data_IF_540408712175
#
_entry.id   IF_540408712175
#
_cell.length_a   1.000
_cell.length_b   1.000
_cell.length_c   1.000
_cell.angle_alpha   90.00
_cell.angle_beta   90.00
_cell.angle_gamma   90.00
#
_symmetry.space_group_name_H-M   'P 1'
#
loop_
_entity.id
_entity.type
_entity.pdbx_description
1 polymer ?
#
# COMPACT_ATOMS: atom_id res chain seq x y z
N UNK A 1 8.65 2.55 -19.64
CA UNK A 1 9.49 1.15 -19.66
C UNK A 1 10.29 0.61 -18.78
N UNK A 2 9.77 -0.42 -18.26
CA UNK A 2 10.23 -0.89 -16.85
C UNK A 2 11.69 -1.23 -17.04
N UNK A 3 12.68 -0.68 -16.44
CA UNK A 3 13.86 -0.66 -16.43
C UNK A 3 14.15 -1.88 -14.96
N UNK A 4 14.19 -3.27 -15.67
CA UNK A 4 13.87 -4.44 -15.08
C UNK A 4 15.93 -4.45 -15.41
N UNK A 5 16.52 -4.41 -14.05
CA UNK A 5 17.35 -4.70 -13.60
C UNK A 5 18.12 -6.34 -13.58
N UNK A 6 19.14 -6.59 -14.84
CA UNK A 6 19.62 -7.72 -14.99
C UNK A 6 20.12 -8.07 -14.06
N UNK A 7 19.49 -9.48 -13.32
CA UNK A 7 20.01 -10.47 -12.94
C UNK A 7 21.11 -11.53 -13.74
N UNK A 8 22.23 -11.62 -13.29
CA UNK A 8 23.12 -12.55 -13.97
C UNK A 8 23.87 -13.25 -12.43
N UNK A 9 23.47 -14.70 -12.79
CA UNK A 9 24.00 -15.50 -11.78
C UNK A 9 23.32 -15.51 -10.34
N UNK A 10 22.29 -14.73 -10.19
CA UNK A 10 21.52 -14.80 -9.09
C UNK A 10 22.44 -13.66 -8.50
N UNK A 11 22.66 -12.66 -9.06
CA UNK A 11 23.07 -11.29 -8.41
C UNK A 11 22.48 -10.11 -9.25
N UNK A 12 22.37 -8.95 -8.24
CA UNK A 12 21.65 -7.95 -9.18
C UNK A 12 22.91 -6.97 -9.12
N UNK A 13 23.01 -6.60 -10.28
CA UNK A 13 24.58 -6.01 -10.78
C UNK A 13 24.31 -4.50 -10.35
N UNK A 14 24.68 -4.20 -9.35
CA UNK A 14 25.03 -2.71 -8.84
C UNK A 14 25.72 -2.23 -9.80
N UNK A 15 24.73 -1.12 -10.70
CA UNK A 15 25.00 0.13 -11.41
C UNK A 15 26.01 1.22 -10.39
N UNK A 16 27.25 1.35 -10.67
CA UNK A 16 28.04 2.46 -9.85
C UNK A 16 26.89 3.35 -10.24
N UNK A 17 25.93 3.78 -9.64
CA UNK A 17 25.94 5.13 -9.75
C UNK A 17 26.68 5.86 -8.26
N UNK A 18 27.43 6.88 -8.13
CA UNK A 18 27.87 7.29 -7.02
C UNK A 18 27.06 7.59 -5.62
N UNK A 19 27.21 7.04 -4.86
CA UNK A 19 26.29 7.70 -3.54
C UNK A 19 26.90 8.64 -3.19
N UNK A 20 26.06 9.91 -3.45
CA UNK A 20 26.25 10.82 -3.09
C UNK A 20 26.13 10.74 -1.68
N UNK A 21 26.30 10.62 -0.85
CA UNK A 21 26.09 10.63 0.70
C UNK A 21 25.56 11.92 0.95
N UNK A 22 24.36 11.63 1.32
CA UNK A 22 23.60 12.91 1.89
C UNK A 22 23.99 13.20 3.40
N UNK A 23 25.55 13.14 3.20
CA UNK A 23 25.88 14.04 4.59
C UNK A 23 25.26 15.41 5.50
N UNK A 24 24.08 15.68 5.56
CA UNK A 24 23.39 16.56 5.68
C UNK A 24 22.27 16.45 6.74
N UNK A 25 23.01 16.27 8.04
CA UNK A 25 22.59 16.46 9.92
C UNK A 25 22.97 15.82 10.69
N UNK A 26 23.84 14.59 10.52
CA UNK A 26 23.80 13.47 11.85
C UNK A 26 25.31 14.52 12.03
N UNK A 27 26.45 14.95 11.35
CA UNK A 27 26.96 15.84 11.69
C UNK A 27 27.11 16.88 12.14
N UNK A 28 26.23 17.74 12.00
CA UNK A 28 25.86 18.85 12.64
C UNK A 28 25.80 18.90 14.37
N UNK A 29 24.91 17.34 14.75
CA UNK A 29 24.56 16.73 16.50
C UNK A 29 26.08 16.42 17.15
N UNK A 30 26.63 15.62 16.11
CA UNK A 30 28.15 15.19 16.72
C UNK A 30 29.30 16.23 16.90
N UNK A 31 29.75 17.20 15.70
CA UNK A 31 30.41 18.07 16.10
C UNK A 31 29.85 19.18 16.59
N UNK A 32 28.63 19.36 17.21
CA UNK A 32 27.84 20.49 18.44
C UNK A 32 28.39 19.96 19.54
N UNK A 33 28.20 18.51 19.90
CA UNK A 33 28.74 18.17 20.99
C UNK A 33 29.99 18.17 21.24
N UNK A 34 30.67 17.88 20.36
CA UNK A 34 32.03 18.03 20.72
C UNK A 34 32.68 19.38 20.88
N UNK A 35 31.93 20.74 19.97
CA UNK A 35 32.13 22.20 20.56
C UNK A 35 31.67 22.20 21.81
N UNK A 36 30.63 21.50 22.18
CA UNK A 36 30.19 21.79 23.09
C UNK A 36 30.85 21.45 24.63
N UNK A 37 31.42 20.17 24.42
CA UNK A 37 32.69 19.57 25.16
C UNK A 37 33.92 20.27 25.65
N UNK A 38 34.29 20.57 23.98
CA UNK A 38 35.25 21.70 24.20
C UNK A 38 34.96 23.15 24.68
N UNK A 39 33.67 23.95 24.75
CA UNK A 39 33.95 25.37 25.56
C UNK A 39 33.35 25.08 27.10
N UNK A 40 32.85 23.71 27.36
CA UNK A 40 32.34 23.49 28.96
C UNK A 40 34.49 23.29 29.46
N UNK A 41 35.07 22.76 28.47
CA UNK A 41 36.78 22.99 29.18
C UNK A 41 37.50 24.19 29.46
N UNK A 42 36.65 24.98 28.87
CA UNK A 42 37.50 26.63 28.72
C UNK A 42 36.64 27.53 29.26
N UNK A 43 35.21 27.38 29.71
CA UNK A 43 34.75 28.27 29.88
C UNK A 43 34.84 28.85 31.69
N UNK A 44 34.81 30.22 31.81
CA UNK A 44 34.91 30.67 33.32
C UNK A 44 33.72 30.03 34.20
N UNK A 45 33.31 29.63 35.22
CA UNK A 45 32.81 29.70 36.00
C UNK A 45 32.19 30.53 36.63
N UNK A 46 31.99 31.74 36.31
CA UNK A 46 31.65 32.93 36.54
C UNK A 46 30.60 33.59 35.74
N UNK A 47 30.61 33.64 34.91
CA UNK A 47 29.60 33.73 33.24
C UNK A 47 29.00 32.40 32.84
N UNK A 48 27.91 31.90 33.31
CA UNK A 48 27.59 31.10 32.35
C UNK A 48 26.61 31.81 31.68
N UNK A 49 26.49 32.20 30.68
CA UNK A 49 25.81 33.14 29.81
C UNK A 49 25.65 31.94 28.06
N UNK A 50 24.18 32.28 27.49
CA UNK A 50 24.04 31.84 26.31
C UNK A 50 24.02 30.55 25.34
N UNK A 51 24.71 29.73 25.75
CA UNK A 51 24.70 28.31 25.13
C UNK A 51 23.38 27.10 25.62
N UNK A 52 22.78 27.76 26.75
CA UNK A 52 21.51 27.15 27.20
C UNK A 52 20.69 26.72 26.42
N UNK A 53 20.34 28.35 25.92
CA UNK A 53 19.11 28.47 24.86
C UNK A 53 19.54 28.06 23.10
N UNK A 54 20.47 28.03 23.31
CA UNK A 54 20.57 27.47 21.42
C UNK A 54 21.12 25.93 21.83
N UNK A 55 21.26 25.17 23.29
CA UNK A 55 20.85 23.71 23.39
C UNK A 55 19.62 23.54 23.68
N UNK A 56 18.76 24.17 23.93
CA UNK A 56 17.33 23.91 23.99
C UNK A 56 16.54 24.00 22.47
N UNK A 57 16.87 24.93 21.26
CA UNK A 57 17.01 24.69 20.58
C UNK A 57 17.28 23.63 19.48
N UNK A 58 18.81 23.09 19.69
CA UNK A 58 19.20 21.93 19.25
C UNK A 58 17.94 20.50 20.04
N UNK A 59 18.07 20.48 20.79
CA UNK A 59 17.46 19.46 21.39
C UNK A 59 15.76 19.34 20.55
N UNK A 60 15.21 20.65 20.74
CA UNK A 60 14.34 20.74 19.31
C UNK A 60 14.04 20.14 18.47
N UNK A 61 15.46 20.84 17.47
CA UNK A 61 15.49 20.63 16.28
C UNK A 61 15.71 18.92 16.42
N UNK A 62 16.37 18.68 16.87
CA UNK A 62 16.70 16.77 17.42
C UNK A 62 15.09 15.74 17.58
N UNK A 63 14.76 16.38 18.43
CA UNK A 63 12.95 15.95 18.27
C UNK A 63 12.08 15.99 17.66
N UNK A 64 12.34 17.40 16.50
CA UNK A 64 11.53 17.49 15.28
C UNK A 64 12.08 16.26 14.32
N UNK A 65 13.69 16.12 14.09
CA UNK A 65 13.74 15.23 12.93
C UNK A 65 13.66 13.71 13.37
N UNK A 66 14.07 13.80 14.95
CA UNK A 66 13.66 11.99 15.35
C UNK A 66 11.52 11.74 15.15
N UNK A 67 10.67 12.72 15.36
CA UNK A 67 9.37 12.92 14.70
C UNK A 67 9.12 12.55 13.64
N UNK A 68 10.24 13.53 12.05
CA UNK A 68 9.86 13.49 10.66
C UNK A 68 10.48 11.93 10.52
N UNK A 69 11.41 11.27 11.05
CA UNK A 69 11.79 9.66 10.75
C UNK A 69 11.03 8.82 11.29
N UNK A 70 10.29 8.86 12.52
CA UNK A 70 9.24 7.71 12.75
C UNK A 70 8.11 8.10 12.01
N UNK A 71 8.01 9.26 11.11
CA UNK A 71 6.56 9.45 10.33
C UNK A 71 7.04 8.91 9.31
N UNK A 72 8.03 8.49 8.68
CA UNK A 72 9.05 7.98 7.66
C UNK A 72 8.76 6.24 7.70
N UNK A 73 8.99 6.20 8.80
CA UNK A 73 8.87 4.65 9.35
C UNK A 73 7.51 4.20 9.09
N UNK A 74 6.54 4.54 9.45
CA UNK A 74 5.04 4.91 9.65
C UNK A 74 4.83 4.49 8.12
N UNK A 75 4.86 5.80 7.36
CA UNK A 75 4.43 5.68 6.23
C UNK A 75 5.36 4.46 5.72
N UNK A 76 6.42 4.01 5.32
CA UNK A 76 7.02 2.76 5.04
C UNK A 76 5.94 1.86 5.28
N UNK A 77 6.00 1.55 6.21
CA UNK A 77 4.82 0.20 7.39
C UNK A 77 3.93 0.05 6.11
N UNK A 78 2.97 1.23 6.60
CA UNK A 78 1.43 1.51 5.71
C UNK A 78 1.84 1.22 4.36
N UNK A 79 2.79 1.60 3.78
CA UNK A 79 3.06 1.03 2.17
C UNK A 79 3.36 -0.26 1.62
N UNK A 80 4.10 -1.07 2.50
CA UNK A 80 4.52 -2.25 2.77
C UNK A 80 3.05 -3.14 3.28
N UNK A 81 2.24 -2.78 3.61
CA UNK A 81 0.91 -3.34 4.15
C UNK A 81 0.12 -3.61 3.04
N UNK A 82 0.10 -2.87 2.03
CA UNK A 82 -0.75 -2.50 0.82
C UNK A 82 -0.60 -3.61 -0.20
N UNK A 83 1.34 -4.07 -0.36
CA UNK A 83 1.27 -4.76 -1.06
C UNK A 83 0.46 -6.45 -1.43
N UNK A 84 -0.07 -6.68 -2.92
CA UNK A 84 -1.36 -7.68 -2.50
C UNK A 84 -2.45 -7.47 -2.08
N UNK A 85 -2.88 -6.47 -1.63
CA UNK A 85 -3.72 -5.67 -1.49
C UNK A 85 -4.75 -5.02 -2.72
N UNK A 86 -6.00 -4.85 -2.44
CA UNK A 86 -6.80 -4.23 -3.47
C UNK A 86 -6.96 -3.11 -3.04
N UNK A 87 -6.52 -1.83 -4.03
CA UNK A 87 -6.96 -0.58 -3.44
C UNK A 87 -7.45 0.26 -4.62
N UNK A 88 -8.27 1.54 -4.35
CA UNK A 88 -8.66 2.30 -5.54
C UNK A 88 -7.97 3.14 -5.19
N UNK A 89 -7.38 3.60 -6.26
CA UNK A 89 -6.31 5.32 -5.93
C UNK A 89 -7.22 6.11 -6.69
N UNK A 90 -7.16 7.35 -6.12
CA UNK A 90 -8.04 8.48 -7.17
C UNK A 90 -7.28 9.63 -7.63
N UNK A 91 -6.47 9.87 -8.58
CA UNK A 91 -5.47 10.93 -9.04
C UNK A 91 -6.68 12.45 -9.39
N UNK A 92 -6.41 13.59 -8.95
CA UNK A 92 -6.64 14.78 -9.76
C UNK A 92 -5.53 15.43 -10.69
N UNK A 93 -6.11 15.63 -11.67
CA UNK A 93 -5.33 16.67 -12.80
C UNK A 93 -5.06 17.66 -12.10
N UNK A 94 -4.04 18.14 -12.46
CA UNK A 94 -4.08 19.68 -11.87
C UNK A 94 -4.14 20.62 -12.83
N UNK A 95 -4.41 20.28 -14.36
CA UNK A 95 -4.72 20.84 -15.54
C UNK A 95 -6.02 20.88 -15.78
N UNK A 96 -6.93 19.86 -15.62
CA UNK A 96 -8.40 20.16 -15.88
C UNK A 96 -9.19 19.85 -14.73
N UNK A 97 -8.74 19.42 -13.41
CA UNK A 97 -9.57 19.14 -12.93
C UNK A 97 -10.50 18.05 -12.35
N UNK A 98 -10.17 17.21 -13.81
CA UNK A 98 -10.58 15.83 -13.38
C UNK A 98 -9.98 15.24 -12.49
N UNK A 99 -11.27 13.97 -11.76
CA UNK A 99 -10.29 12.99 -10.75
C UNK A 99 -11.06 11.75 -11.92
N UNK A 100 -9.61 10.68 -11.94
CA UNK A 100 -10.03 9.90 -12.39
C UNK A 100 -9.39 8.69 -11.19
N UNK A 101 -10.37 7.53 -11.12
CA UNK A 101 -10.12 6.64 -9.88
C UNK A 101 -9.92 5.30 -10.51
N UNK A 102 -8.68 4.34 -10.17
CA UNK A 102 -8.23 3.36 -10.52
C UNK A 102 -8.02 2.53 -9.58
N UNK A 103 -8.27 0.80 -9.91
CA UNK A 103 -9.11 0.14 -8.66
C UNK A 103 -7.57 -1.16 -9.29
N UNK A 104 -7.15 -1.75 -8.20
CA UNK A 104 -6.15 -2.84 -8.64
C UNK A 104 -5.39 -3.21 -7.90
N UNK A 105 -4.76 -4.20 -7.73
CA UNK A 105 -3.91 -5.02 -6.60
C UNK A 105 -2.64 -4.15 -6.90
N UNK A 106 -2.19 -4.05 -5.63
CA UNK A 106 -0.60 -3.38 -5.34
C UNK A 106 0.32 -4.17 -5.79
N UNK A 107 0.86 -3.93 -6.53
CA UNK A 107 1.91 -5.53 -7.17
C UNK A 107 3.45 -5.12 -6.36
N UNK A 108 3.67 -3.35 -6.08
CA UNK A 108 4.71 -3.61 -5.30
C UNK A 108 4.93 -1.69 -4.73
N UNK A 109 5.89 -1.30 -3.88
CA UNK A 109 6.18 -0.58 -3.71
C UNK A 109 7.64 0.28 -3.74
N UNK A 110 7.71 1.06 -4.12
CA UNK A 110 8.53 1.79 -4.88
C UNK A 110 9.23 3.28 -3.79
N UNK A 111 10.52 3.21 -2.83
CA UNK A 111 10.89 4.00 -2.48
C UNK A 111 11.70 5.01 -3.01
N UNK A 112 11.11 6.59 -3.22
CA UNK A 112 12.45 7.31 -4.16
C UNK A 112 12.32 8.78 -3.49
N UNK A 113 13.84 9.33 -3.54
CA UNK A 113 13.68 10.79 -2.63
C UNK A 113 12.45 11.02 -1.47
N UNK A 114 12.62 9.69 -0.47
CA UNK A 114 11.76 10.24 0.63
C UNK A 114 10.50 9.94 0.76
N UNK A 115 9.75 10.01 -0.66
CA UNK A 115 8.72 9.54 -1.08
C UNK A 115 8.60 8.02 -1.54
N UNK A 116 6.84 7.71 -0.96
CA UNK A 116 6.39 6.30 -1.69
C UNK A 116 5.44 6.15 -1.84
N UNK A 117 5.78 5.50 -3.47
CA UNK A 117 4.91 4.87 -4.46
C UNK A 117 4.27 3.47 -4.36
N UNK A 118 3.04 3.65 -4.41
CA UNK A 118 2.67 2.14 -5.11
C UNK A 118 2.44 2.07 -6.31
N UNK A 119 2.79 1.08 -6.91
CA UNK A 119 2.30 0.27 -8.66
C UNK A 119 1.20 -0.33 -8.67
N UNK A 120 -0.08 0.32 -8.87
CA UNK A 120 -1.28 -0.92 -9.62
C UNK A 120 -1.51 -1.02 -11.19
N UNK A 121 -1.70 -1.92 -11.77
CA UNK A 121 -2.19 -2.04 -12.83
C UNK A 121 -0.68 -1.61 -13.80
N UNK A 122 0.71 -1.02 -13.24
CA UNK A 122 1.87 -0.78 -13.77
C UNK A 122 1.94 0.56 -14.01
N UNK A 123 1.03 0.93 -13.62
CA UNK A 123 1.38 2.82 -13.26
C UNK A 123 1.47 3.14 -11.84
N UNK A 124 2.30 4.11 -11.53
CA UNK A 124 2.56 4.39 -10.34
C UNK A 124 1.87 6.05 -9.66
N UNK A 125 1.50 5.23 -8.30
CA UNK A 125 0.74 6.61 -7.82
C UNK A 125 1.41 6.97 -6.44
N UNK A 126 0.54 7.74 -5.74
CA UNK A 126 1.40 8.55 -4.46
C UNK A 126 0.54 7.74 -3.46
N UNK A 127 1.31 7.36 -2.42
CA UNK A 127 0.63 6.63 -1.22
C UNK A 127 -0.60 7.10 -0.87
N UNK A 128 -0.61 8.64 -1.04
CA UNK A 128 -1.50 9.86 -0.75
C UNK A 128 -2.86 10.06 -1.74
N UNK A 129 -2.73 9.23 -2.71
CA UNK A 129 -3.96 8.90 -3.55
C UNK A 129 -4.61 7.86 -3.33
N UNK A 130 -3.96 6.95 -2.59
CA UNK A 130 -4.63 5.82 -1.79
C UNK A 130 -6.35 6.54 -1.04
N UNK A 131 -7.37 6.06 -1.71
CA UNK A 131 -8.64 6.16 -1.46
C UNK A 131 -9.36 5.02 -0.51
N UNK A 132 -9.50 3.68 -0.40
CA UNK A 132 -10.08 2.75 -0.75
C UNK A 132 -8.90 1.93 -0.44
N UNK A 133 -9.11 0.38 0.70
CA UNK A 133 -8.29 -0.54 0.88
C UNK A 133 -9.07 -1.49 1.22
N UNK A 134 -8.93 -2.74 0.63
CA UNK A 134 -9.95 -4.00 0.52
C UNK A 134 -8.84 -5.40 0.64
N UNK A 135 -9.00 -5.94 1.56
CA UNK A 135 -8.32 -7.27 1.55
C UNK A 135 -8.87 -7.94 0.87
N UNK A 136 -7.70 -8.63 0.05
CA UNK A 136 -8.17 -10.13 -1.12
C UNK A 136 -9.14 -11.01 -0.70
N UNK A 137 -9.31 -11.52 0.37
CA UNK A 137 -10.16 -12.54 0.53
C UNK A 137 -11.33 -11.89 0.09
N UNK A 138 -11.83 -10.59 0.61
CA UNK A 138 -13.10 -10.09 0.54
C UNK A 138 -13.58 -9.72 -1.12
N UNK A 139 -12.10 -9.33 -1.75
CA UNK A 139 -12.71 -9.25 -3.40
C UNK A 139 -12.55 -10.61 -3.64
N UNK A 140 -12.18 -11.71 -3.91
CA UNK A 140 -12.65 -12.39 -4.36
C UNK A 140 -13.70 -13.45 -3.83
N UNK A 141 -14.33 -13.32 -2.65
CA UNK A 141 -15.80 -13.46 -2.02
C UNK A 141 -16.92 -12.95 -3.29
N UNK A 142 -16.88 -11.01 -3.12
CA UNK A 142 -17.46 -10.92 -4.08
C UNK A 142 -17.12 -10.78 -5.73
N UNK A 143 -16.23 -11.61 -6.16
CA UNK A 143 -15.98 -11.70 -7.43
C UNK A 143 -16.67 -12.91 -7.60
N UNK A 144 -16.73 -13.93 -6.75
CA UNK A 144 -17.16 -15.24 -7.04
C UNK A 144 -18.87 -15.31 -6.38
N UNK A 145 -19.24 -14.42 -5.90
CA UNK A 145 -20.45 -13.85 -5.66
C UNK A 145 -21.21 -13.72 -7.00
N UNK A 146 -20.24 -12.74 -7.62
CA UNK A 146 -21.47 -12.25 -8.85
C UNK A 146 -21.16 -13.28 -10.15
N UNK A 147 -20.01 -13.99 -10.09
CA UNK A 147 -19.80 -14.79 -11.30
C UNK A 147 -20.57 -16.15 -11.31
N UNK A 148 -21.02 -16.34 -10.01
CA UNK A 148 -22.34 -17.60 -9.61
C UNK A 148 -23.20 -16.80 -9.84
N UNK A 149 -23.95 -15.49 -9.41
CA UNK A 149 -25.29 -14.75 -9.97
C UNK A 149 -25.48 -14.89 -11.76
N UNK A 150 -24.19 -14.37 -12.02
CA UNK A 150 -24.40 -14.00 -13.57
C UNK A 150 -24.39 -15.47 -14.49
N UNK A 151 -23.81 -16.92 -13.82
CA UNK A 151 -24.21 -18.51 -14.13
C UNK A 151 -25.69 -18.56 -13.45
N UNK A 152 -26.51 -18.07 -13.09
CA UNK A 152 -27.46 -18.66 -12.03
C UNK A 152 -28.38 -17.99 -13.52
N UNK A 153 -28.28 -16.76 -13.24
CA UNK A 153 -29.16 -15.61 -14.43
C UNK A 153 -28.85 -16.22 -15.79
N UNK A 154 -27.89 -17.19 -16.08
CA UNK A 154 -27.84 -17.93 -17.78
C UNK A 154 -28.98 -19.01 -17.89
N UNK A 155 -29.59 -19.61 -16.66
CA UNK A 155 -30.30 -20.48 -16.58
C UNK A 155 -32.20 -19.85 -17.23
N UNK A 156 -32.49 -20.94 -17.51
CA UNK A 156 -33.88 -20.85 -17.61
C UNK A 156 -35.06 -20.87 -16.28
N UNK A 157 -35.80 -20.36 -16.00
CA UNK A 157 -36.96 -20.24 -15.00
C UNK A 157 -37.21 -21.88 -14.74
N UNK A 158 -37.22 -22.17 -13.48
CA UNK A 158 -37.29 -23.79 -13.12
C UNK A 158 -38.33 -24.36 -13.10
N UNK A 159 -39.35 -23.89 -14.20
CA UNK A 159 -40.48 -24.07 -14.60
C UNK A 159 -40.31 -24.61 -16.15
N UNK A 160 -38.99 -23.82 -16.46
CA UNK A 160 -38.94 -24.43 -17.94
C UNK A 160 -37.72 -24.86 -18.43
N UNK A 161 -37.33 -25.33 -17.14
CA UNK A 161 -35.62 -26.02 -17.12
C UNK A 161 -35.95 -27.34 -17.69
N UNK A 162 -35.16 -28.03 -18.62
CA UNK A 162 -34.84 -29.45 -19.57
C UNK A 162 -33.81 -29.99 -18.88
N UNK A 163 -33.72 -31.18 -19.54
CA UNK A 163 -32.31 -32.46 -19.50
C UNK A 163 -31.86 -31.89 -19.96
N UNK A 164 -31.64 -30.84 -20.94
CA UNK A 164 -29.96 -30.44 -21.35
C UNK A 164 -29.54 -29.54 -20.45
N UNK A 165 -30.35 -29.11 -19.27
CA UNK A 165 -29.60 -27.90 -18.63
C UNK A 165 -29.01 -28.83 -17.41
N UNK A 166 -29.50 -30.13 -17.41
CA UNK A 166 -29.01 -30.77 -16.04
C UNK A 166 -27.38 -30.68 -15.46
N UNK A 167 -26.49 -30.48 -16.91
CA UNK A 167 -25.13 -30.61 -16.28
C UNK A 167 -24.36 -29.45 -16.03
N UNK A 168 -25.38 -27.85 -16.67
CA UNK A 168 -24.54 -26.82 -16.23
C UNK A 168 -25.59 -26.30 -14.89
N UNK A 169 -26.72 -27.07 -14.12
CA UNK A 169 -27.51 -26.99 -12.68
C UNK A 169 -26.23 -27.78 -11.81
N UNK A 170 -25.72 -29.17 -12.08
CA UNK A 170 -24.97 -29.88 -11.42
C UNK A 170 -23.38 -28.92 -11.30
N UNK A 171 -22.73 -28.63 -12.48
CA UNK A 171 -21.81 -27.80 -12.01
C UNK A 171 -21.91 -26.54 -11.28
N UNK A 172 -23.17 -25.87 -10.94
CA UNK A 172 -23.30 -24.54 -10.33
C UNK A 172 -23.49 -25.15 -8.76
N UNK A 173 -23.73 -26.35 -8.53
CA UNK A 173 -23.87 -26.90 -7.47
C UNK A 173 -23.03 -27.43 -6.66
N UNK A 174 -21.70 -27.77 -7.90
CA UNK A 174 -20.08 -28.39 -7.30
C UNK A 174 -19.89 -26.80 -6.86
N UNK A 175 -19.73 -25.88 -7.89
CA UNK A 175 -19.08 -24.45 -7.45
C UNK A 175 -19.76 -23.81 -6.11
N UNK A 176 -21.35 -23.89 -6.12
CA UNK A 176 -21.43 -23.40 -4.63
C UNK A 176 -21.22 -24.34 -3.47
N UNK A 177 -21.03 -25.17 -3.23
CA UNK A 177 -20.20 -26.64 -2.48
C UNK A 177 -19.04 -25.84 -2.23
N UNK A 178 -18.19 -25.94 -3.30
CA UNK A 178 -16.84 -25.51 -3.14
C UNK A 178 -16.58 -24.33 -2.40
N UNK A 179 -17.43 -23.44 -2.51
CA UNK A 179 -17.20 -22.28 -1.68
C UNK A 179 -16.85 -22.26 0.29
N UNK A 180 -16.25 -21.53 0.20
CA UNK A 180 -16.47 -21.13 2.00
C UNK A 180 -17.45 -21.00 2.16
N UNK A 181 -17.95 -20.69 3.69
CA UNK A 181 -19.00 -20.46 4.34
C UNK A 181 -18.96 -18.69 4.14
N UNK A 182 -17.69 -17.79 4.51
CA UNK A 182 -17.95 -16.32 3.96
C UNK A 182 -17.78 -15.73 2.57
N UNK A 183 -17.93 -17.06 1.33
CA UNK A 183 -17.43 -16.22 0.33
C UNK A 183 -18.85 -16.74 -0.11
N UNK A 184 -19.89 -17.73 0.46
CA UNK A 184 -21.74 -18.19 0.53
C UNK A 184 -21.94 -16.67 1.34
N UNK A 185 -21.55 -15.82 1.98
CA UNK A 185 -22.21 -14.94 3.22
C UNK A 185 -22.03 -14.06 1.83
N UNK A 186 -21.63 -13.94 0.68
CA UNK A 186 -21.87 -12.69 -0.27
C UNK A 186 -23.11 -12.81 -1.13
N UNK A 187 -23.28 -14.18 -1.66
CA UNK A 187 -24.17 -14.85 -2.36
C UNK A 187 -25.56 -13.56 -1.85
N UNK A 188 -26.26 -12.97 -2.90
CA UNK A 188 -27.76 -12.42 -2.66
C UNK A 188 -29.17 -13.32 -2.34
N UNK A 189 -29.56 -12.80 -1.35
CA UNK A 189 -30.82 -13.97 -1.20
C UNK A 189 -32.02 -14.13 -2.25
N UNK A 190 -32.09 -13.62 -3.32
CA UNK A 190 -32.35 -13.73 -4.23
C UNK A 190 -31.91 -14.92 -5.32
N UNK A 191 -30.57 -14.65 -5.59
CA UNK A 191 -29.94 -15.62 -6.22
C UNK A 191 -30.21 -16.77 -5.90
N UNK A 192 -29.89 -17.02 -4.38
CA UNK A 192 -29.82 -18.16 -4.07
C UNK A 192 -31.35 -18.68 -3.91
N UNK A 193 -32.16 -18.17 -3.61
CA UNK A 193 -33.70 -18.87 -3.63
C UNK A 193 -33.84 -18.71 -5.04
N UNK A 194 -33.38 -17.91 -5.99
CA UNK A 194 -33.60 -18.52 -7.81
C UNK A 194 -32.80 -20.50 -7.67
N UNK A 195 -31.67 -20.37 -7.22
CA UNK A 195 -30.80 -21.61 -7.24
C UNK A 195 -31.27 -22.89 -6.68
N UNK A 196 -32.09 -22.37 -5.79
CA UNK A 196 -32.02 -23.20 -4.75
C UNK A 196 -33.68 -24.02 -5.66
N UNK A 197 -34.35 -23.40 -6.54
CA UNK A 197 -35.76 -24.06 -7.27
C UNK A 197 -34.71 -24.56 -8.48
N UNK A 198 -33.86 -24.71 -8.94
CA UNK A 198 -33.21 -25.36 -10.26
C UNK A 198 -32.96 -26.67 -9.59
#
# INVERSE_FOLDING_TARGET
MALVQAVENGKIKESTTETTTSAGNDLGYDEFLQLLCAEMQYQDPLEPTSNTEYVAQLATFSQMESMLNMQNSIESTKANDLVGKYVIVKTTSETTGETTAVAGFVDYVQYENNQKYIYVNGNRYSLDDVYQVADTEYMEAVSLAEAFKASVAKLPDADKLTLAYQTDVENLATVYNGLTSYQQSYIDSDTLATFVKL
#
